data_IF_814773819891
#
_entry.id   IF_814773819891
#
_cell.length_a   1.000
_cell.length_b   1.000
_cell.length_c   1.000
_cell.angle_alpha   90.00
_cell.angle_beta   90.00
_cell.angle_gamma   90.00
#
_symmetry.space_group_name_H-M   'P 1'
#
loop_
_entity.id
_entity.type
_entity.pdbx_description
1 polymer ?
#
# COMPACT_ATOMS: atom_id res chain seq x y z
N UNK A 1 -13.09 -17.10 -3.05
CA UNK A 1 -12.18 -17.93 -4.42
C UNK A 1 -12.60 -17.94 -5.37
N UNK A 2 -13.90 -18.01 -5.75
CA UNK A 2 -14.42 -17.18 -7.37
C UNK A 2 -14.08 -15.87 -7.39
N UNK A 3 -13.52 -15.18 -6.52
CA UNK A 3 -13.87 -13.79 -6.78
C UNK A 3 -12.79 -13.05 -7.01
N UNK A 4 -11.85 -13.22 -7.18
CA UNK A 4 -10.67 -12.43 -7.57
C UNK A 4 -10.38 -12.25 -9.08
N UNK A 5 -10.34 -13.57 -9.83
CA UNK A 5 -10.38 -13.40 -10.90
C UNK A 5 -11.10 -12.81 -11.74
N UNK A 6 -12.47 -13.06 -11.35
CA UNK A 6 -13.72 -12.83 -12.25
C UNK A 6 -13.48 -10.86 -11.76
N UNK A 7 -13.30 -10.62 -10.43
CA UNK A 7 -13.23 -9.03 -10.13
C UNK A 7 -12.30 -8.40 -11.39
N UNK A 8 -11.27 -9.30 -11.36
CA UNK A 8 -9.69 -8.55 -12.83
C UNK A 8 -10.19 -8.53 -14.14
N UNK A 9 -11.71 -9.91 -14.62
CA UNK A 9 -11.97 -10.19 -16.10
C UNK A 9 -13.16 -8.87 -15.68
N UNK A 10 -13.70 -8.20 -15.01
CA UNK A 10 -14.54 -7.17 -14.70
C UNK A 10 -14.16 -6.15 -15.44
N UNK A 11 -12.80 -6.05 -14.48
CA UNK A 11 -11.64 -4.40 -14.86
C UNK A 11 -11.05 -4.52 -16.45
N UNK A 12 -11.21 -5.58 -17.15
CA UNK A 12 -10.74 -6.22 -18.16
C UNK A 12 -11.67 -6.00 -19.19
N UNK A 13 -12.33 -5.61 -18.84
CA UNK A 13 -13.93 -5.16 -19.70
C UNK A 13 -14.45 -3.82 -19.81
N UNK A 14 -13.64 -3.14 -18.82
CA UNK A 14 -13.82 -1.63 -18.75
C UNK A 14 -14.41 -1.25 -17.37
N UNK A 15 -14.90 -1.88 -16.22
CA UNK A 15 -15.43 -1.85 -15.07
C UNK A 15 -14.57 -1.30 -14.20
N UNK A 16 -14.69 -0.17 -13.46
CA UNK A 16 -13.73 0.28 -12.22
C UNK A 16 -14.57 -1.13 -11.39
N UNK A 17 -13.61 -1.75 -10.73
CA UNK A 17 -13.66 -3.08 -9.68
C UNK A 17 -13.19 -2.08 -8.05
N UNK A 18 -13.82 -2.66 -7.19
CA UNK A 18 -13.21 -1.98 -5.89
C UNK A 18 -13.33 -3.77 -4.93
N UNK A 19 -12.28 -3.36 -4.48
CA UNK A 19 -11.89 -4.39 -3.47
C UNK A 19 -11.80 -4.47 -2.45
N UNK A 20 -11.96 -4.86 -1.18
CA UNK A 20 -10.99 -4.81 0.40
C UNK A 20 -10.69 -6.04 0.47
N UNK A 21 -9.20 -6.07 1.43
CA UNK A 21 -8.65 -7.20 1.42
C UNK A 21 -7.88 -6.69 3.28
N UNK A 22 -7.92 -7.35 4.23
CA UNK A 22 -7.38 -7.46 5.64
C UNK A 22 -5.90 -7.33 5.48
N UNK A 23 -4.96 -6.39 5.35
CA UNK A 23 -3.83 -6.38 4.60
C UNK A 23 -2.74 -5.22 6.04
N UNK A 24 -1.65 -5.49 6.04
CA UNK A 24 -0.98 -4.31 6.96
C UNK A 24 -0.65 -3.61 6.01
N UNK A 25 0.41 -3.40 4.92
CA UNK A 25 0.33 -2.54 3.92
C UNK A 25 0.53 -2.97 2.65
N UNK A 26 0.59 -2.47 1.38
CA UNK A 26 0.78 -2.71 0.43
C UNK A 26 1.51 -3.93 -0.45
N UNK A 27 2.42 -3.90 -0.14
CA UNK A 27 3.19 -5.27 -0.14
C UNK A 27 2.58 -6.80 0.02
N UNK A 28 1.74 -6.44 1.46
CA UNK A 28 1.12 -7.73 1.68
C UNK A 28 0.12 -8.42 1.25
N UNK A 29 -0.99 -6.65 0.83
CA UNK A 29 -2.30 -7.19 -0.27
C UNK A 29 -2.20 -7.87 -1.21
N UNK A 30 -1.02 -6.91 -2.35
CA UNK A 30 -0.12 -7.65 -3.71
C UNK A 30 -0.13 -9.42 -3.30
N UNK A 31 0.91 -9.78 -2.24
CA UNK A 31 0.70 -10.88 -1.95
C UNK A 31 0.00 -11.99 -1.73
N UNK A 32 -1.07 -11.09 -1.05
CA UNK A 32 -1.89 -12.12 -0.28
C UNK A 32 -3.22 -12.25 -1.93
N UNK A 33 -3.07 -10.98 -2.37
CA UNK A 33 -4.37 -11.36 -3.75
C UNK A 33 -3.61 -12.12 -4.86
N UNK A 34 -2.26 -12.33 -4.95
CA UNK A 34 -1.71 -13.00 -5.91
C UNK A 34 -1.69 -14.85 -5.19
N UNK A 35 -1.93 -15.01 -4.08
CA UNK A 35 -1.81 -16.22 -3.35
C UNK A 35 -3.49 -16.83 -3.53
N UNK A 36 -4.57 -15.83 -4.22
CA UNK A 36 -5.71 -16.39 -4.28
C UNK A 36 -6.39 -16.97 -6.08
N UNK A 37 -4.70 -17.17 -6.38
CA UNK A 37 -5.03 -18.28 -7.88
C UNK A 37 -4.62 -19.35 -7.37
N UNK A 38 -5.39 -20.22 -8.25
CA UNK A 38 -4.91 -21.93 -8.20
C UNK A 38 -4.02 -21.82 -9.47
N UNK A 39 -3.28 -22.74 -9.34
CA UNK A 39 -2.16 -23.21 -10.13
C UNK A 39 -2.31 -23.40 -11.25
N UNK A 40 -3.33 -23.35 -11.93
CA UNK A 40 -3.92 -23.30 -12.99
C UNK A 40 -4.44 -21.69 -13.51
N UNK A 41 -4.81 -20.66 -12.76
CA UNK A 41 -4.84 -19.71 -13.12
C UNK A 41 -3.82 -18.51 -13.16
N UNK A 42 -3.05 -18.90 -12.15
CA UNK A 42 -1.96 -17.84 -11.24
C UNK A 42 -1.29 -17.43 -12.83
N UNK A 43 -0.63 -17.68 -14.00
CA UNK A 43 0.16 -16.81 -14.71
C UNK A 43 -1.06 -16.08 -15.34
N UNK A 44 -2.03 -16.65 -15.68
CA UNK A 44 -3.45 -15.85 -16.36
C UNK A 44 -3.36 -14.89 -14.85
N UNK A 45 -3.66 -14.78 -14.33
CA UNK A 45 -3.86 -14.10 -12.94
C UNK A 45 -3.55 -12.67 -12.56
N UNK A 46 -1.85 -13.31 -12.50
CA UNK A 46 -0.77 -12.25 -12.45
C UNK A 46 -0.51 -11.94 -13.30
N UNK A 47 -1.01 -11.88 -15.05
CA UNK A 47 -0.47 -10.97 -15.69
C UNK A 47 -1.88 -10.21 -16.16
N UNK A 48 -2.69 -10.56 -15.30
CA UNK A 48 -4.55 -9.09 -15.70
C UNK A 48 -4.10 -9.13 -14.40
N UNK A 49 -3.92 -9.12 -13.09
CA UNK A 49 -3.43 -8.00 -12.13
C UNK A 49 -2.28 -7.07 -12.69
N UNK A 50 -0.80 -7.19 -13.30
CA UNK A 50 -0.09 -6.54 -13.66
C UNK A 50 -0.82 -5.41 -14.37
N UNK A 51 -1.64 -5.87 -15.47
CA UNK A 51 -2.31 -4.78 -16.28
C UNK A 51 -3.60 -4.43 -16.14
N UNK A 52 -4.20 -4.90 -15.17
CA UNK A 52 -5.41 -3.59 -15.03
C UNK A 52 -5.66 -3.32 -13.88
N UNK A 53 -4.77 -3.67 -12.72
CA UNK A 53 -4.43 -2.94 -11.60
C UNK A 53 -4.17 -1.68 -11.70
N UNK A 54 -4.89 -0.92 -10.87
CA UNK A 54 -5.77 1.17 -10.80
C UNK A 54 -4.06 1.29 -10.13
N UNK A 55 -4.30 0.69 -8.65
CA UNK A 55 -3.76 0.63 -6.88
C UNK A 55 -3.79 0.60 -6.15
N UNK A 56 -3.34 0.31 -5.24
CA UNK A 56 -3.02 -0.26 -3.95
C UNK A 56 -3.53 1.31 -3.11
N UNK A 57 -4.32 1.20 -2.04
CA UNK A 57 -4.76 1.76 -0.90
C UNK A 57 -4.86 0.88 0.30
N UNK A 58 -4.00 1.27 1.02
CA UNK A 58 -4.30 0.70 2.75
C UNK A 58 -4.26 2.26 3.92
N UNK A 59 -5.21 1.65 5.34
CA UNK A 59 -5.31 2.82 5.79
C UNK A 59 -5.14 2.31 7.49
N UNK A 60 -5.00 3.18 8.19
CA UNK A 60 -4.56 2.75 9.41
C UNK A 60 -5.14 4.08 9.70
N UNK A 61 -5.73 3.70 11.03
CA UNK A 61 -6.58 4.78 11.72
C UNK A 61 -5.88 5.18 13.24
N UNK A 62 -5.56 6.49 13.66
CA UNK A 62 -4.53 6.67 14.83
C UNK A 62 -5.33 7.80 14.99
N UNK A 63 -5.29 7.46 16.91
CA UNK A 63 -5.64 8.39 18.09
C UNK A 63 -5.22 10.22 17.24
N UNK A 64 -6.00 10.79 17.23
CA UNK A 64 -5.40 12.80 17.29
C UNK A 64 -5.15 13.28 18.31
N UNK A 65 -4.00 13.96 18.12
CA UNK A 65 -4.05 15.20 19.48
C UNK A 65 -5.70 15.84 20.01
N UNK A 66 -6.40 15.87 19.40
CA UNK A 66 -8.17 16.71 19.58
C UNK A 66 -8.60 14.97 20.30
N UNK A 67 -8.34 14.44 20.09
CA UNK A 67 -9.52 13.07 20.99
C UNK A 67 -10.09 12.26 19.58
N UNK A 68 -10.10 12.73 18.84
CA UNK A 68 -10.75 12.00 17.60
C UNK A 68 -9.66 10.70 16.85
N UNK A 69 -9.81 10.51 15.41
CA UNK A 69 -9.29 9.95 14.90
C UNK A 69 -8.49 10.47 13.35
N UNK A 70 -7.61 10.40 13.21
CA UNK A 70 -6.89 10.34 12.24
C UNK A 70 -6.42 9.47 11.06
N UNK A 71 -6.32 9.48 9.98
CA UNK A 71 -6.41 8.35 8.97
C UNK A 71 -4.79 8.57 8.48
N UNK A 72 -3.80 7.51 8.86
CA UNK A 72 -2.67 7.07 7.95
C UNK A 72 -3.28 6.43 6.64
N UNK A 73 -2.29 6.93 5.87
CA UNK A 73 -2.04 6.17 4.60
C UNK A 73 -0.56 5.15 4.05
N UNK A 74 -0.99 4.18 3.61
CA UNK A 74 0.07 3.87 2.17
C UNK A 74 -0.75 3.69 0.74
N UNK A 75 -0.17 3.84 -0.22
CA UNK A 75 -0.92 3.54 -1.16
C UNK A 75 0.48 3.60 -2.64
N UNK A 76 -0.02 3.18 -3.54
CA UNK A 76 0.31 3.03 -4.86
C UNK A 76 -0.57 2.63 -5.93
N UNK A 77 0.31 3.77 -7.03
CA UNK A 77 -0.61 3.25 -8.29
C UNK A 77 0.17 2.47 -9.42
N UNK A 78 -0.55 2.06 -10.24
CA UNK A 78 0.29 1.12 -10.91
C UNK A 78 1.07 1.49 -11.91
N UNK A 79 1.91 2.06 -11.71
CA UNK A 79 2.95 2.55 -13.25
C UNK A 79 3.80 2.35 -13.48
N UNK A 80 4.49 2.66 -14.73
CA UNK A 80 6.25 2.33 -14.79
C UNK A 80 6.29 0.78 -14.63
N UNK A 81 7.31 1.03 -13.73
CA UNK A 81 7.91 -0.41 -13.27
C UNK A 81 7.15 -1.16 -12.82
N UNK A 82 5.95 -0.65 -12.14
CA UNK A 82 5.30 -1.15 -11.15
C UNK A 82 4.60 -2.47 -12.05
N UNK A 83 4.14 -1.91 -12.92
CA UNK A 83 3.51 -3.82 -13.89
C UNK A 83 4.57 -4.94 -14.19
N UNK A 84 5.96 -4.43 -14.18
CA UNK A 84 6.96 -5.76 -14.49
C UNK A 84 7.13 -6.09 -13.21
N UNK A 85 7.56 -5.67 -12.05
CA UNK A 85 7.46 -5.88 -10.84
C UNK A 85 5.96 -6.94 -10.51
N UNK A 86 4.89 -6.66 -10.71
CA UNK A 86 3.78 -7.55 -10.37
C UNK A 86 4.09 -8.55 -11.19
N UNK A 87 4.42 -8.61 -12.58
CA UNK A 87 4.02 -9.72 -13.34
C UNK A 87 5.28 -10.86 -13.12
N UNK A 88 6.29 -10.40 -12.38
CA UNK A 88 7.68 -10.92 -11.83
C UNK A 88 7.23 -11.65 -10.74
N UNK A 89 6.59 -10.97 -9.46
CA UNK A 89 6.22 -10.91 -8.66
C UNK A 89 7.07 -10.80 -7.27
N UNK A 90 8.19 -9.33 -7.91
CA UNK A 90 8.94 -8.70 -7.36
C UNK A 90 8.66 -8.00 -6.28
N UNK A 91 7.84 -8.43 -4.93
CA UNK A 91 7.23 -7.52 -4.35
C UNK A 91 8.16 -6.71 -3.19
N UNK A 92 9.07 -7.26 -3.27
CA UNK A 92 10.23 -6.49 -2.36
C UNK A 92 10.32 -5.48 -2.67
N UNK A 93 10.68 -5.14 -4.69
CA UNK A 93 10.56 -4.02 -5.38
C UNK A 93 9.53 -2.71 -4.89
N UNK A 94 8.43 -3.18 -5.26
CA UNK A 94 7.31 -2.32 -4.79
C UNK A 94 7.65 -2.21 -3.36
N UNK A 95 7.81 -2.35 -2.47
CA UNK A 95 8.02 -2.03 -1.11
C UNK A 95 8.89 -1.31 -0.87
N UNK A 96 10.14 -1.22 -1.41
CA UNK A 96 11.67 -0.68 -1.78
C UNK A 96 10.67 0.92 -2.53
N UNK A 97 10.16 0.81 -3.31
CA UNK A 97 9.97 1.84 -3.94
C UNK A 97 8.75 3.09 -3.39
N UNK A 98 8.23 2.34 -2.67
CA UNK A 98 6.63 2.94 -1.80
C UNK A 98 8.05 3.83 -0.48
N UNK A 99 8.66 2.90 0.46
CA UNK A 99 9.49 3.02 0.93
C UNK A 99 10.83 4.33 0.71
N UNK A 100 10.93 4.41 -0.71
CA UNK A 100 11.37 5.71 -1.02
C UNK A 100 10.95 7.04 -1.06
N UNK A 101 9.78 7.01 -1.25
CA UNK A 101 8.83 8.23 -1.07
C UNK A 101 9.10 9.40 -2.19
N UNK A 102 9.95 8.99 -3.18
CA UNK A 102 10.57 10.21 -3.86
C UNK A 102 9.50 10.37 -5.05
N UNK A 103 8.22 9.80 -4.77
CA UNK A 103 7.17 9.71 -6.20
C UNK A 103 6.02 10.22 -5.78
N UNK A 104 5.50 11.12 -6.21
CA UNK A 104 4.00 11.34 -5.67
C UNK A 104 3.08 10.35 -5.87
N UNK A 105 3.26 9.46 -6.98
CA UNK A 105 2.20 8.17 -7.73
C UNK A 105 2.24 7.14 -6.17
N UNK A 106 3.44 6.90 -5.31
CA UNK A 106 3.66 6.21 -3.95
C UNK A 106 3.90 7.17 -2.87
N UNK A 107 3.08 6.90 -1.47
CA UNK A 107 3.56 7.24 0.08
C UNK A 107 3.38 6.10 0.55
N UNK A 108 4.29 6.07 1.47
CA UNK A 108 4.37 5.27 2.92
C UNK A 108 3.84 5.17 3.74
N UNK A 109 3.29 4.69 4.87
CA UNK A 109 2.77 4.89 5.85
C UNK A 109 3.60 5.98 6.47
N UNK A 110 5.22 5.74 6.87
CA UNK A 110 6.17 6.42 7.57
C UNK A 110 5.96 7.86 7.10
N UNK A 111 5.59 8.02 5.85
CA UNK A 111 5.67 9.62 5.35
C UNK A 111 4.58 10.36 5.85
N UNK A 112 3.31 9.38 5.19
CA UNK A 112 1.95 9.73 5.82
C UNK A 112 1.98 10.32 7.89
N UNK A 113 2.54 9.66 8.06
CA UNK A 113 2.93 9.44 10.11
C UNK A 113 3.74 11.22 9.98
N UNK A 114 4.87 11.15 9.45
CA UNK A 114 5.51 12.29 9.59
C UNK A 114 4.69 13.49 8.68
N UNK A 115 3.73 13.60 8.18
CA UNK A 115 3.25 14.65 7.64
C UNK A 115 2.26 14.94 9.23
N UNK A 116 1.29 13.72 9.39
CA UNK A 116 0.51 14.29 10.31
C UNK A 116 1.02 14.70 11.83
N UNK A 117 2.69 14.13 12.14
CA UNK A 117 3.29 14.13 13.34
C UNK A 117 3.73 16.16 13.24
N UNK A 118 4.31 16.22 12.12
CA UNK A 118 4.76 17.52 11.37
C UNK A 118 3.41 18.79 11.51
N UNK A 119 2.15 18.30 10.78
CA UNK A 119 1.05 19.03 11.16
C UNK A 119 0.42 19.34 12.63
N UNK A 120 1.14 18.44 13.68
CA UNK A 120 0.94 18.40 14.85
C UNK A 120 -0.86 17.54 15.07
N UNK A 121 -1.05 17.16 14.26
CA UNK A 121 -2.52 16.42 14.18
C UNK A 121 -2.55 14.63 14.99
N UNK A 122 -1.11 14.29 14.72
CA UNK A 122 -0.89 13.35 16.21
C UNK A 122 0.28 13.76 17.10
N UNK A 123 0.29 13.22 18.50
CA UNK A 123 1.33 13.36 19.04
C UNK A 123 2.42 12.27 18.78
N UNK A 124 3.04 12.39 19.37
CA UNK A 124 4.71 11.23 18.87
C UNK A 124 4.41 10.14 19.70
N UNK A 125 4.23 9.90 20.68
CA UNK A 125 3.39 9.04 21.14
C UNK A 125 2.23 7.82 20.22
N UNK A 126 1.82 8.60 19.95
CA UNK A 126 0.65 8.24 18.70
C UNK A 126 1.71 7.67 17.07
N UNK A 127 2.38 8.52 16.90
CA UNK A 127 3.44 8.35 15.76
C UNK A 127 4.20 6.85 16.06
N UNK A 128 4.72 6.65 17.38
CA UNK A 128 5.71 5.65 17.75
C UNK A 128 4.56 4.36 17.73
N UNK A 129 3.51 4.39 18.19
CA UNK A 129 3.14 3.21 18.51
C UNK A 129 2.17 3.05 17.02
N UNK A 130 2.25 3.52 15.79
CA UNK A 130 1.50 3.39 14.12
C UNK A 130 2.56 3.14 13.44
N UNK A 131 3.90 3.18 13.47
CA UNK A 131 4.53 2.44 12.62
C UNK A 131 5.57 1.35 13.16
N UNK A 132 5.89 0.12 12.14
CA UNK A 132 6.49 -0.59 12.57
C UNK A 132 8.02 -0.79 12.71
N UNK A 133 8.79 0.38 12.74
CA UNK A 133 9.66 0.56 12.58
C UNK A 133 10.20 1.74 13.64
N UNK A 134 10.08 1.96 14.77
CA UNK A 134 10.22 2.88 15.60
C UNK A 134 11.55 3.73 15.25
N UNK A 135 12.66 2.87 14.94
CA UNK A 135 13.82 3.02 15.02
C UNK A 135 14.07 4.32 13.77
N UNK A 136 13.63 3.53 12.16
CA UNK A 136 13.47 4.37 11.18
C UNK A 136 12.29 5.72 11.47
N UNK A 137 11.44 5.96 12.17
CA UNK A 137 10.52 6.92 12.55
C UNK A 137 11.38 8.16 13.51
N UNK A 138 12.03 7.90 14.49
CA UNK A 138 13.18 8.68 14.97
C UNK A 138 14.08 8.51 14.33
N UNK A 139 14.77 8.45 13.18
CA UNK A 139 15.99 8.69 12.35
C UNK A 139 15.01 10.13 11.75
N UNK A 140 13.95 9.77 10.65
CA UNK A 140 13.82 10.52 10.01
C UNK A 140 12.79 11.85 10.67
N UNK A 141 12.61 11.85 11.86
CA UNK A 141 12.23 13.01 12.86
C UNK A 141 13.36 13.82 12.92
N UNK A 142 14.39 13.38 13.26
CA UNK A 142 15.78 13.85 13.57
C UNK A 142 16.41 14.72 12.35
N UNK A 143 15.53 14.90 11.22
CA UNK A 143 16.39 14.90 9.68
C UNK A 143 14.86 16.04 9.41
N UNK A 144 14.41 16.19 10.45
CA UNK A 144 13.17 17.43 10.13
C UNK A 144 13.32 18.86 11.00
N UNK A 145 14.59 18.61 11.82
CA UNK A 145 15.12 19.41 12.46
C UNK A 145 16.11 20.73 12.19
#
# INVERSE_FOLDING_TARGET
YETALTALQASETGHLVVSTLHSEKVADTMERYLNLFTAQDEKHGVNLLANQLSGVLCQKLVQSADGGLHLLVEHVENAGAMRDWIARRELQNIDQYISRGSDPAAVSFLQSTLKALQAKVITEATAMASVSNESELRRAMRGIG
#
